data_IF_061019058804
#
_entry.id   IF_061019058804
#
_cell.length_a   1.000
_cell.length_b   1.000
_cell.length_c   1.000
_cell.angle_alpha   90.00
_cell.angle_beta   90.00
_cell.angle_gamma   90.00
#
_symmetry.space_group_name_H-M   'P 1'
#
loop_
_entity.id
_entity.type
_entity.pdbx_description
1 polymer ?
#
# COMPACT_ATOMS: atom_id res chain seq x y z
N UNK A 1 7.14 1.34 3.27
CA UNK A 1 6.15 2.02 3.91
C UNK A 1 5.17 1.56 4.45
N UNK A 2 4.47 1.26 5.43
CA UNK A 2 3.20 0.82 5.68
C UNK A 2 1.94 1.64 6.40
N UNK A 3 0.62 1.26 6.44
CA UNK A 3 -0.70 1.93 6.87
C UNK A 3 -1.07 1.19 8.20
N UNK A 4 -0.69 2.24 9.21
CA UNK A 4 -1.46 1.48 10.33
C UNK A 4 -2.24 2.56 10.92
N UNK A 5 -3.36 1.53 10.97
CA UNK A 5 -4.75 2.20 11.01
C UNK A 5 -4.73 2.67 12.44
N UNK A 6 -4.29 2.14 13.69
CA UNK A 6 -4.49 2.30 14.66
C UNK A 6 -3.73 3.12 15.45
N UNK A 7 -2.65 4.01 14.34
CA UNK A 7 -2.28 5.40 15.30
C UNK A 7 -2.62 6.53 14.06
N UNK A 8 -3.84 5.88 12.79
CA UNK A 8 -4.08 6.95 12.20
C UNK A 8 -5.62 7.94 12.99
N UNK A 9 -5.38 9.02 12.50
CA UNK A 9 -6.30 10.16 13.12
C UNK A 9 -7.26 11.01 12.01
N UNK A 10 -7.14 10.11 11.16
CA UNK A 10 -7.80 10.93 9.64
C UNK A 10 -7.36 12.31 9.30
N UNK A 11 -6.29 13.14 10.03
CA UNK A 11 -5.58 14.19 9.28
C UNK A 11 -5.58 14.47 7.82
N UNK A 12 -5.17 13.31 7.15
CA UNK A 12 -4.94 13.39 5.84
C UNK A 12 -3.37 14.51 5.09
N UNK A 13 -3.34 14.98 6.29
CA UNK A 13 -1.95 15.17 5.94
C UNK A 13 -0.57 13.97 5.04
N UNK A 14 -0.78 12.86 4.96
CA UNK A 14 0.03 12.12 4.13
C UNK A 14 -1.02 12.16 2.98
N UNK A 15 -2.00 12.76 2.03
CA UNK A 15 -2.53 12.47 1.09
C UNK A 15 -1.81 14.32 0.35
N UNK A 16 -1.31 15.06 1.31
CA UNK A 16 -1.28 16.29 0.28
C UNK A 16 0.60 16.59 0.91
N UNK A 17 1.05 15.50 1.38
CA UNK A 17 2.21 15.51 1.36
C UNK A 17 2.97 14.25 0.39
N UNK A 18 2.57 13.71 -0.25
CA UNK A 18 2.65 12.32 -1.70
C UNK A 18 2.52 13.58 -2.72
N UNK A 19 4.00 13.86 -3.36
CA UNK A 19 3.99 14.04 -4.66
C UNK A 19 2.94 13.41 -5.72
N UNK A 20 2.95 12.38 -5.52
CA UNK A 20 2.30 11.45 -6.34
C UNK A 20 0.28 11.22 -6.54
N UNK A 21 0.27 11.67 -5.12
CA UNK A 21 -1.47 11.76 -4.96
C UNK A 21 -1.68 10.40 -4.92
N UNK A 22 -1.03 9.44 -4.53
CA UNK A 22 -1.04 7.70 -3.99
C UNK A 22 -2.05 7.39 -2.74
N UNK A 23 -1.88 8.10 -1.35
CA UNK A 23 -3.00 7.62 -0.49
C UNK A 23 -4.33 8.26 -1.04
N UNK A 24 -5.35 7.52 -0.59
CA UNK A 24 -6.79 7.54 -1.11
C UNK A 24 -7.61 7.34 0.42
N UNK A 25 -8.38 8.27 0.65
CA UNK A 25 -9.41 8.23 2.02
C UNK A 25 -10.69 7.79 1.74
N UNK A 26 -11.13 6.72 2.54
CA UNK A 26 -12.45 6.93 2.23
C UNK A 26 -13.31 8.32 3.26
N UNK A 27 -14.27 8.99 2.07
CA UNK A 27 -14.39 10.20 2.81
C UNK A 27 -15.95 10.00 2.95
N UNK A 28 -16.62 8.78 3.16
CA UNK A 28 -17.96 8.76 3.60
C UNK A 28 -18.16 8.16 5.08
N UNK A 29 -16.64 8.25 6.09
CA UNK A 29 -16.37 7.97 7.40
C UNK A 29 -15.40 9.50 7.56
N UNK A 30 -16.02 9.94 8.84
CA UNK A 30 -15.10 11.32 9.58
C UNK A 30 -13.57 10.00 9.73
N UNK A 31 -13.31 9.21 10.37
CA UNK A 31 -12.27 8.76 10.47
C UNK A 31 -12.06 7.35 9.66
N UNK A 32 -12.53 7.88 8.24
CA UNK A 32 -11.93 7.10 7.06
C UNK A 32 -10.52 6.40 6.99
N UNK A 33 -10.51 4.91 6.37
CA UNK A 33 -9.58 4.06 5.99
C UNK A 33 -8.65 5.23 4.88
N UNK A 34 -7.70 4.68 5.31
CA UNK A 34 -6.43 5.12 4.15
C UNK A 34 -5.98 3.78 3.05
N UNK A 35 -5.87 4.10 2.12
CA UNK A 35 -5.51 2.88 1.27
C UNK A 35 -4.61 3.36 0.58
N UNK A 36 -3.29 2.49 0.45
CA UNK A 36 -2.19 3.26 -0.23
C UNK A 36 -1.85 1.89 -1.04
N UNK A 37 -0.63 1.29 -2.28
CA UNK A 37 0.18 0.23 -2.30
C UNK A 37 0.73 -0.11 -0.77
N UNK A 38 1.42 -1.07 -0.32
CA UNK A 38 2.13 -1.58 0.22
C UNK A 38 2.66 -2.74 -0.16
N UNK A 39 3.27 -2.47 -1.41
CA UNK A 39 4.02 -4.21 -1.67
C UNK A 39 3.65 -5.41 -1.89
N UNK A 40 2.11 -5.25 -1.45
CA UNK A 40 1.74 -6.78 -1.27
C UNK A 40 1.95 -7.20 0.22
N UNK A 41 2.88 -6.38 1.29
CA UNK A 41 2.85 -6.72 2.64
C UNK A 41 2.50 -6.02 3.55
N UNK A 42 1.04 -5.66 3.71
CA UNK A 42 0.31 -5.19 4.32
C UNK A 42 -0.34 -6.34 5.15
N UNK A 43 -0.50 -6.19 6.48
CA UNK A 43 -1.30 -6.74 7.50
C UNK A 43 -2.14 -7.59 6.77
N UNK A 44 -2.24 -8.96 6.90
CA UNK A 44 -3.28 -9.87 6.77
C UNK A 44 -2.67 -10.80 5.45
N UNK A 45 -1.80 -10.09 4.74
CA UNK A 45 -1.18 -10.71 3.15
C UNK A 45 0.36 -11.33 3.44
N UNK A 46 1.23 -10.24 4.04
CA UNK A 46 2.66 -11.00 4.07
C UNK A 46 3.51 -11.23 3.32
N UNK A 47 2.86 -10.77 1.87
CA UNK A 47 3.80 -11.85 1.13
C UNK A 47 5.09 -12.00 0.42
N UNK A 48 5.71 -10.74 1.10
CA UNK A 48 7.47 -10.36 0.83
C UNK A 48 8.16 -11.08 2.34
N UNK A 49 7.33 -11.07 3.45
CA UNK A 49 7.60 -12.03 4.57
C UNK A 49 7.57 -13.74 4.87
N UNK A 50 6.49 -13.67 3.67
CA UNK A 50 6.51 -15.77 3.32
C UNK A 50 7.73 -15.86 2.26
N UNK A 51 8.52 -14.85 1.62
CA UNK A 51 9.10 -15.01 0.28
C UNK A 51 8.59 -15.31 -0.88
N UNK A 52 7.01 -14.76 -0.64
CA UNK A 52 6.33 -14.70 -2.33
C UNK A 52 6.43 -13.17 -2.70
N UNK A 53 6.60 -13.35 -4.43
CA UNK A 53 6.65 -11.97 -4.89
C UNK A 53 5.13 -10.99 -4.63
N UNK A 54 5.76 -9.77 -4.69
CA UNK A 54 3.97 -9.11 -5.16
C UNK A 54 3.24 -9.63 -6.22
N UNK A 55 1.90 -9.31 -5.62
CA UNK A 55 0.70 -9.85 -6.72
C UNK A 55 0.66 -9.52 -7.77
N UNK A 56 1.22 -8.17 -7.92
CA UNK A 56 0.95 -7.94 -9.32
C UNK A 56 2.40 -7.80 -10.17
N UNK A 57 3.65 -8.50 -9.56
CA UNK A 57 4.45 -9.02 -10.50
C UNK A 57 4.21 -10.45 -10.75
N UNK A 58 4.13 -11.01 -9.68
CA UNK A 58 3.65 -12.86 -10.02
C UNK A 58 2.75 -13.16 -11.41
N UNK A 59 1.71 -12.07 -11.32
CA UNK A 59 0.59 -11.79 -11.85
C UNK A 59 1.23 -11.27 -13.99
N UNK A 60 1.91 -10.75 -14.05
CA UNK A 60 2.48 -10.18 -15.19
C UNK A 60 2.90 -10.81 -16.23
N UNK A 61 1.64 -11.09 -17.19
CA UNK A 61 1.87 -12.48 -18.39
C UNK A 61 3.37 -12.01 -18.85
N UNK A 62 3.51 -10.92 -19.24
CA UNK A 62 4.59 -10.35 -19.95
C UNK A 62 6.06 -10.32 -19.35
N UNK A 63 6.29 -10.05 -18.28
CA UNK A 63 7.36 -10.00 -17.42
C UNK A 63 7.37 -7.96 -17.10
N UNK A 64 6.47 -7.42 -17.85
CA UNK A 64 6.84 -6.21 -17.83
C UNK A 64 7.25 -5.37 -15.98
N UNK A 65 6.64 -6.27 -15.12
CA UNK A 65 6.99 -5.89 -14.03
C UNK A 65 8.61 -6.75 -13.45
N UNK A 66 9.39 -6.44 -12.78
CA UNK A 66 10.47 -6.85 -12.17
C UNK A 66 10.37 -6.69 -10.88
N UNK A 67 11.21 -6.92 -9.97
CA UNK A 67 10.96 -7.42 -8.53
C UNK A 67 12.64 -7.53 -8.14
N UNK A 68 13.40 -7.29 -7.16
CA UNK A 68 14.60 -7.78 -6.59
C UNK A 68 14.55 -6.73 -5.48
N UNK A 69 15.80 -7.33 -4.42
CA UNK A 69 16.34 -6.72 -3.16
C UNK A 69 17.62 -6.10 -3.87
N UNK A 70 17.99 -4.79 -3.39
CA UNK A 70 19.15 -4.32 -3.54
C UNK A 70 19.84 -4.37 -2.77
#
# INVERSE_FOLDING_TARGET
MHYHADICTGCRYCMVGCPYNIPKYDYDDPFGKLYKCELCNQKGVERLDKGLLPGCVEVCPTGAVIFGYS
#
